data_IF_056257208167
#
_entry.id   IF_056257208167
#
_cell.length_a   1.000
_cell.length_b   1.000
_cell.length_c   1.000
_cell.angle_alpha   90.00
_cell.angle_beta   90.00
_cell.angle_gamma   90.00
#
_symmetry.space_group_name_H-M   'P 1'
#
loop_
_entity.id
_entity.type
_entity.pdbx_description
1 polymer ?
#
# COMPACT_ATOMS: atom_id res chain seq x y z
N UNK A 1 -24.71 -31.93 34.07
CA UNK A 1 -24.06 -30.78 34.69
C UNK A 1 -23.55 -30.35 33.38
N UNK A 2 -23.74 -29.06 32.74
CA UNK A 2 -23.70 -29.01 31.22
C UNK A 2 -22.81 -27.81 30.43
N UNK A 3 -22.39 -28.48 29.41
CA UNK A 3 -22.00 -28.03 28.29
C UNK A 3 -21.03 -26.32 28.68
N UNK A 4 -20.34 -25.65 28.53
CA UNK A 4 -19.56 -24.61 27.72
C UNK A 4 -18.90 -25.38 26.30
N UNK A 5 -19.87 -25.02 25.56
CA UNK A 5 -19.55 -25.41 24.05
C UNK A 5 -19.36 -24.15 23.61
N UNK A 6 -18.15 -23.83 23.27
CA UNK A 6 -17.58 -22.59 22.62
C UNK A 6 -18.79 -22.34 21.65
N UNK A 7 -19.47 -21.04 21.92
CA UNK A 7 -20.50 -20.42 21.46
C UNK A 7 -20.51 -19.53 20.42
N UNK A 8 -20.15 -19.99 18.47
CA UNK A 8 -19.48 -18.61 17.99
C UNK A 8 -21.10 -17.39 18.06
N UNK A 9 -20.89 -16.81 18.96
CA UNK A 9 -21.50 -15.42 19.19
C UNK A 9 -21.51 -14.84 18.09
N UNK A 10 -22.30 -14.78 17.15
CA UNK A 10 -23.00 -14.12 16.13
C UNK A 10 -23.89 -14.85 14.79
N UNK A 11 -24.70 -14.62 14.50
CA UNK A 11 -25.40 -15.18 12.91
C UNK A 11 -23.81 -14.55 11.87
N UNK A 12 -23.75 -15.34 10.94
CA UNK A 12 -22.63 -14.89 9.73
C UNK A 12 -23.59 -13.69 9.62
N UNK A 13 -22.78 -12.13 9.51
CA UNK A 13 -23.69 -11.38 9.18
C UNK A 13 -23.15 -11.46 8.07
N UNK A 14 -24.42 -11.36 7.18
CA UNK A 14 -24.56 -12.47 6.04
C UNK A 14 -23.71 -11.31 4.81
N UNK A 15 -23.15 -12.06 3.68
CA UNK A 15 -22.06 -11.21 3.33
C UNK A 15 -22.36 -9.99 2.57
N UNK A 16 -23.90 -9.79 2.57
CA UNK A 16 -24.35 -8.34 2.08
C UNK A 16 -24.83 -7.18 3.20
N UNK A 17 -24.58 -7.95 4.71
CA UNK A 17 -24.97 -6.83 5.48
C UNK A 17 -23.20 -5.95 6.08
N UNK A 18 -22.38 -6.80 5.48
CA UNK A 18 -20.92 -6.32 5.97
C UNK A 18 -20.35 -5.74 4.49
N UNK A 19 -20.56 -5.53 3.50
CA UNK A 19 -20.75 -4.69 1.91
C UNK A 19 -21.61 -3.69 2.26
N UNK A 20 -22.74 -4.02 2.99
CA UNK A 20 -23.70 -2.53 3.24
C UNK A 20 -23.21 -1.36 3.92
N UNK A 21 -22.64 -2.20 5.29
CA UNK A 21 -21.47 -1.28 6.32
C UNK A 21 -20.56 -0.69 4.95
N UNK A 22 -19.61 -1.79 4.20
CA UNK A 22 -18.68 -0.99 3.90
C UNK A 22 -18.96 -0.18 2.76
N UNK A 23 -19.97 0.31 2.09
CA UNK A 23 -20.63 1.12 1.24
C UNK A 23 -21.16 2.20 2.27
N UNK A 24 -21.48 2.00 3.49
CA UNK A 24 -22.10 3.47 4.56
C UNK A 24 -20.69 4.04 4.35
N UNK A 25 -19.57 3.56 4.76
CA UNK A 25 -18.03 3.71 5.30
C UNK A 25 -17.70 4.49 4.05
N UNK A 26 -18.25 4.14 3.06
CA UNK A 26 -17.70 4.48 1.47
C UNK A 26 -16.42 4.15 1.71
N UNK A 27 -16.22 2.93 2.03
CA UNK A 27 -14.83 2.17 1.44
C UNK A 27 -14.70 1.83 0.70
N UNK A 28 -13.22 2.02 -0.14
CA UNK A 28 -13.36 1.50 -1.61
C UNK A 28 -12.58 -0.82 -1.61
N UNK A 29 -13.52 -0.66 -2.59
CA UNK A 29 -13.15 -2.49 -2.85
C UNK A 29 -12.08 -2.33 -3.69
N UNK A 30 -11.37 -3.37 -3.29
CA UNK A 30 -9.88 -3.38 -4.40
C UNK A 30 -10.06 -5.04 -5.24
N UNK A 31 -10.31 -4.98 -6.24
CA UNK A 31 -10.65 -6.00 -7.35
C UNK A 31 -8.76 -6.21 -7.78
N UNK A 32 -8.81 -7.63 -7.15
CA UNK A 32 -7.57 -8.64 -7.93
C UNK A 32 -8.21 -9.13 -10.01
N UNK A 33 -7.85 -8.61 -10.66
CA UNK A 33 -8.36 -9.47 -11.80
C UNK A 33 -7.08 -10.28 -12.69
N UNK A 34 -7.41 -11.12 -13.58
CA UNK A 34 -6.40 -11.93 -14.94
C UNK A 34 -5.78 -11.36 -15.91
N UNK A 35 -4.32 -10.42 -15.36
CA UNK A 35 -4.27 -9.72 -15.69
C UNK A 35 -3.95 -9.68 -17.22
N UNK A 36 -3.75 -11.49 -17.61
CA UNK A 36 -3.33 -11.59 -18.89
C UNK A 36 -4.59 -11.51 -19.99
N UNK A 37 -5.94 -11.48 -19.21
CA UNK A 37 -7.39 -11.09 -20.31
C UNK A 37 -7.36 -9.51 -20.46
N UNK A 38 -7.58 -8.46 -19.42
CA UNK A 38 -7.78 -7.60 -19.27
C UNK A 38 -6.58 -6.24 -19.36
N UNK A 39 -5.48 -6.72 -19.24
CA UNK A 39 -4.44 -5.69 -19.11
C UNK A 39 -4.18 -4.97 -18.09
N UNK A 40 -4.99 -5.54 -16.79
CA UNK A 40 -4.49 -4.75 -15.53
C UNK A 40 -4.54 -5.38 -14.25
N UNK A 41 -3.98 -5.22 -13.81
CA UNK A 41 -3.67 -6.71 -12.71
C UNK A 41 -4.70 -6.50 -11.47
N UNK A 42 -4.90 -5.06 -11.04
CA UNK A 42 -6.37 -4.65 -9.92
C UNK A 42 -6.99 -3.50 -10.46
N UNK A 43 -7.68 -3.36 -9.77
CA UNK A 43 -8.60 -1.97 -10.09
C UNK A 43 -9.67 -1.91 -8.64
N UNK A 44 -9.07 -0.48 -8.46
CA UNK A 44 -9.70 0.19 -7.03
C UNK A 44 -11.21 1.29 -7.59
N UNK A 45 -12.36 0.50 -6.97
CA UNK A 45 -13.81 0.20 -6.84
C UNK A 45 -14.41 1.12 -5.67
N UNK A 46 -15.10 1.84 -5.58
CA UNK A 46 -16.24 2.46 -5.05
C UNK A 46 -17.75 1.13 -5.23
N UNK A 47 -17.90 0.73 -3.94
CA UNK A 47 -19.33 -0.04 -3.48
C UNK A 47 -20.58 0.96 -3.90
N UNK A 48 -21.53 0.81 -4.84
CA UNK A 48 -22.81 1.33 -5.49
C UNK A 48 -23.90 1.09 -4.22
N UNK A 49 -23.87 -0.13 -4.80
CA UNK A 49 -25.08 -1.50 -4.48
C UNK A 49 -24.44 -2.65 -3.81
N UNK A 50 -25.25 -3.11 -3.10
CA UNK A 50 -25.13 -4.78 -2.23
C UNK A 50 -26.56 -4.96 -2.70
N UNK A 51 -27.08 -6.16 -3.69
CA UNK A 51 -28.37 -6.41 -3.66
C UNK A 51 -28.20 -7.91 -3.88
N UNK A 52 -29.21 -8.69 -3.96
CA UNK A 52 -29.95 -10.13 -4.26
C UNK A 52 -29.38 -10.19 -5.99
N UNK A 53 -29.15 -8.78 -6.76
CA UNK A 53 -28.95 -9.10 -8.20
C UNK A 53 -27.44 -8.90 -7.98
N UNK A 54 -26.34 -8.91 -6.73
CA UNK A 54 -25.01 -8.80 -7.19
C UNK A 54 -24.44 -7.46 -6.41
N UNK A 55 -23.25 -7.28 -6.83
CA UNK A 55 -22.30 -5.95 -6.18
C UNK A 55 -22.11 -5.26 -7.39
N UNK A 56 -22.47 -4.04 -7.23
CA UNK A 56 -22.14 -3.20 -8.10
C UNK A 56 -21.25 -2.43 -8.06
N UNK A 57 -19.94 -2.05 -8.54
CA UNK A 57 -18.75 -1.60 -8.63
C UNK A 57 -18.50 -0.52 -9.35
N UNK A 58 -17.63 0.28 -9.02
CA UNK A 58 -17.30 1.68 -10.20
C UNK A 58 -16.16 2.03 -9.90
N UNK A 59 -14.88 2.38 -10.93
CA UNK A 59 -13.92 2.33 -10.76
C UNK A 59 -13.39 3.77 -11.85
N UNK A 60 -12.78 4.93 -11.25
CA UNK A 60 -12.60 6.01 -12.40
C UNK A 60 -11.36 6.01 -12.62
N UNK A 61 -10.57 4.97 -12.75
CA UNK A 61 -10.06 4.43 -13.81
C UNK A 61 -10.09 4.27 -15.42
N UNK A 62 -9.05 4.71 -16.28
CA UNK A 62 -9.73 4.21 -17.93
C UNK A 62 -9.29 2.96 -17.80
N UNK A 63 -10.55 1.64 -17.62
CA UNK A 63 -10.33 0.65 -17.61
C UNK A 63 -11.00 0.36 -19.23
N UNK A 64 -10.72 -0.31 -20.01
CA UNK A 64 -11.82 -0.71 -21.16
C UNK A 64 -12.61 -2.13 -20.55
N UNK A 65 -13.73 -1.44 -19.92
CA UNK A 65 -14.56 -2.58 -18.72
C UNK A 65 -15.48 -2.97 -19.99
N UNK A 66 -15.51 -4.08 -20.53
CA UNK A 66 -16.27 -4.52 -21.57
C UNK A 66 -16.76 -6.05 -21.69
N UNK A 67 -17.86 -6.15 -22.92
CA UNK A 67 -18.12 -8.09 -22.43
C UNK A 67 -17.51 -8.91 -22.44
N UNK A 68 -15.97 -8.74 -22.58
CA UNK A 68 -14.47 -9.37 -22.56
C UNK A 68 -14.46 -9.91 -20.87
N UNK A 69 -14.98 -9.39 -19.86
CA UNK A 69 -14.69 -9.15 -18.69
C UNK A 69 -15.76 -10.19 -18.27
N UNK A 70 -16.80 -10.30 -19.14
CA UNK A 70 -17.92 -11.43 -18.14
C UNK A 70 -17.34 -12.57 -17.80
N UNK A 71 -17.90 -13.61 -16.84
CA UNK A 71 -17.49 -14.70 -16.45
C UNK A 71 -16.10 -15.03 -15.94
N UNK A 72 -15.29 -14.00 -16.18
CA UNK A 72 -13.88 -13.80 -15.25
C UNK A 72 -13.98 -13.92 -13.54
N UNK A 73 -13.39 -14.61 -13.14
CA UNK A 73 -13.00 -14.88 -11.48
C UNK A 73 -12.42 -13.68 -10.86
N UNK A 74 -12.87 -12.97 -10.34
CA UNK A 74 -11.82 -11.85 -9.37
C UNK A 74 -12.21 -12.53 -7.93
N UNK A 75 -10.67 -11.62 -7.20
CA UNK A 75 -10.98 -11.68 -6.05
C UNK A 75 -11.02 -10.09 -5.25
N UNK A 76 -12.06 -10.08 -4.13
CA UNK A 76 -12.41 -8.54 -4.17
C UNK A 76 -11.87 -8.48 -2.52
N UNK A 77 -11.54 -6.80 -2.24
CA UNK A 77 -10.92 -6.86 -0.88
C UNK A 77 -11.16 -5.97 -0.60
N UNK A 78 -11.92 -5.35 0.66
CA UNK A 78 -12.21 -3.94 1.33
C UNK A 78 -12.28 -3.63 2.80
N UNK A 79 -12.11 -2.96 3.05
CA UNK A 79 -11.67 -2.37 4.48
C UNK A 79 -12.83 -2.15 5.68
N UNK A 80 -13.22 -2.47 7.00
CA UNK A 80 -14.62 -2.15 7.74
C UNK A 80 -13.65 -1.41 8.83
N UNK A 81 -14.22 -0.52 9.14
CA UNK A 81 -13.37 0.51 10.43
C UNK A 81 -14.59 0.05 11.40
N UNK A 82 -14.35 -0.77 12.30
CA UNK A 82 -15.63 -0.94 14.08
C UNK A 82 -14.76 0.11 14.74
N UNK A 83 -15.71 0.76 15.75
CA UNK A 83 -15.48 1.19 17.09
C UNK A 83 -16.15 0.50 17.87
N UNK A 84 -14.70 -0.21 18.47
CA UNK A 84 -15.00 -0.79 19.99
C UNK A 84 -14.79 -0.39 21.04
N UNK A 85 -14.51 0.64 21.50
CA UNK A 85 -12.93 1.60 22.21
C UNK A 85 -12.06 2.59 21.82
N UNK A 86 -11.49 1.60 20.64
CA UNK A 86 -10.43 1.50 20.14
C UNK A 86 -11.06 1.54 18.14
N UNK A 87 -10.27 2.32 17.49
CA UNK A 87 -10.65 2.30 16.10
C UNK A 87 -9.89 1.07 15.14
N UNK A 88 -10.73 0.02 15.44
CA UNK A 88 -10.05 -1.06 14.86
C UNK A 88 -10.56 -1.27 13.17
N UNK A 89 -9.23 -1.67 12.59
CA UNK A 89 -9.61 -1.56 11.07
C UNK A 89 -9.48 -3.44 10.55
N UNK A 90 -10.52 -4.07 10.25
CA UNK A 90 -11.04 -5.34 9.75
C UNK A 90 -11.21 -5.24 8.09
N UNK A 91 -10.43 -6.43 7.31
CA UNK A 91 -10.19 -6.59 5.80
C UNK A 91 -10.82 -7.78 5.88
N UNK A 92 -11.70 -7.80 5.23
CA UNK A 92 -12.23 -8.55 4.27
C UNK A 92 -12.15 -9.22 2.75
N UNK A 93 -12.04 -10.05 2.33
CA UNK A 93 -11.71 -10.54 1.07
C UNK A 93 -13.10 -11.78 0.65
N UNK A 94 -12.92 -11.72 -1.14
CA UNK A 94 -13.99 -12.63 -1.38
C UNK A 94 -13.82 -13.29 -3.14
N UNK A 95 -14.26 -13.93 -3.01
CA UNK A 95 -14.28 -14.44 -4.45
C UNK A 95 -15.54 -14.44 -5.15
N UNK A 96 -15.19 -13.56 -6.25
CA UNK A 96 -16.63 -13.90 -7.23
C UNK A 96 -15.82 -13.41 -8.53
N UNK A 97 -17.47 -14.14 -9.61
CA UNK A 97 -17.43 -13.51 -10.64
C UNK A 97 -17.90 -12.01 -11.48
N UNK A 98 -17.47 -11.95 -12.44
CA UNK A 98 -18.25 -10.80 -13.10
C UNK A 98 -19.48 -11.18 -14.06
N UNK A 99 -20.11 -10.22 -13.54
CA UNK A 99 -21.85 -10.87 -14.25
C UNK A 99 -21.76 -9.53 -15.58
N UNK A 100 -21.31 -8.55 -15.26
CA UNK A 100 -21.26 -7.36 -16.16
C UNK A 100 -20.36 -6.31 -16.56
N UNK A 101 -19.89 -5.71 -17.26
CA UNK A 101 -19.24 -5.13 -17.69
C UNK A 101 -19.28 -4.12 -18.45
N UNK A 102 -19.03 -2.80 -18.15
CA UNK A 102 -19.19 -1.62 -18.91
C UNK A 102 -18.57 -0.53 -19.22
N UNK A 103 -17.83 0.21 -19.96
CA UNK A 103 -17.63 1.50 -19.61
C UNK A 103 -18.99 2.42 -19.52
N UNK A 104 -18.87 3.39 -18.81
CA UNK A 104 -19.68 4.80 -19.32
C UNK A 104 -19.25 5.85 -19.95
N UNK A 105 -20.13 6.78 -20.86
CA UNK A 105 -19.61 7.57 -21.30
C UNK A 105 -18.04 8.88 -20.89
N UNK A 106 -18.55 8.40 -19.21
CA UNK A 106 -17.47 9.25 -18.47
C UNK A 106 -16.17 8.51 -18.38
N UNK A 107 -15.89 8.10 -18.97
CA UNK A 107 -14.62 6.59 -19.01
C UNK A 107 -14.63 5.97 -17.86
N UNK A 108 -15.85 5.94 -16.97
CA UNK A 108 -16.18 5.15 -15.51
C UNK A 108 -15.82 3.62 -15.74
N UNK A 109 -15.26 2.54 -15.52
CA UNK A 109 -15.90 1.67 -15.05
C UNK A 109 -17.07 0.84 -14.25
N UNK A 110 -17.70 0.04 -15.02
CA UNK A 110 -18.96 -0.36 -14.13
C UNK A 110 -19.05 -1.92 -14.18
N UNK A 111 -18.52 -2.43 -13.33
CA UNK A 111 -18.97 -4.15 -12.67
C UNK A 111 -19.91 -4.29 -11.85
N UNK A 112 -20.80 -5.27 -12.58
CA UNK A 112 -21.50 -6.08 -11.60
C UNK A 112 -21.13 -7.54 -11.36
N UNK A 113 -20.82 -7.42 -10.24
CA UNK A 113 -20.46 -8.72 -9.68
C UNK A 113 -21.68 -9.96 -9.52
N UNK A 114 -20.97 -11.55 -9.35
CA UNK A 114 -21.86 -11.89 -8.43
C UNK A 114 -21.79 -11.61 -6.70
N UNK A 115 -22.83 -11.67 -6.34
CA UNK A 115 -23.26 -11.56 -4.46
C UNK A 115 -21.83 -13.03 -3.91
N UNK A 116 -21.24 -12.52 -3.63
CA UNK A 116 -20.21 -13.22 -2.98
C UNK A 116 -20.62 -14.47 -1.86
N UNK A 117 -20.68 -15.79 -2.26
CA UNK A 117 -21.32 -16.76 -0.80
C UNK A 117 -20.64 -16.70 0.17
N UNK A 118 -19.31 -16.10 0.74
CA UNK A 118 -18.76 -15.74 1.94
C UNK A 118 -17.64 -14.48 1.80
N UNK A 119 -17.50 -13.81 2.90
CA UNK A 119 -16.46 -13.10 3.31
C UNK A 119 -15.71 -13.52 4.48
N UNK A 120 -14.03 -13.75 4.14
CA UNK A 120 -13.10 -14.10 4.60
C UNK A 120 -11.95 -13.08 5.02
N UNK A 121 -11.52 -13.40 6.59
CA UNK A 121 -10.90 -12.12 6.82
C UNK A 121 -9.80 -12.11 5.86
N UNK A 122 -9.26 -10.94 5.40
CA UNK A 122 -8.29 -11.16 4.45
C UNK A 122 -6.97 -9.90 5.33
N UNK A 123 -5.98 -10.55 4.88
CA UNK A 123 -4.55 -9.65 5.03
C UNK A 123 -4.02 -9.34 3.72
N UNK A 124 -4.65 -7.96 2.85
CA UNK A 124 -3.73 -7.46 1.85
C UNK A 124 -2.05 -6.83 2.09
N UNK A 125 -2.12 -6.87 3.03
CA UNK A 125 -0.76 -6.89 2.95
C UNK A 125 0.24 -7.73 3.78
N UNK A 126 1.32 -7.95 3.00
CA UNK A 126 2.06 -9.17 3.71
C UNK A 126 3.18 -8.46 4.70
N UNK A 127 3.21 -7.07 5.20
CA UNK A 127 3.78 -6.57 5.79
C UNK A 127 2.99 -4.79 6.43
N UNK A 128 3.29 -4.93 7.63
CA UNK A 128 3.03 -4.16 8.48
C UNK A 128 3.15 -2.88 8.18
N UNK A 129 2.56 -1.75 8.31
CA UNK A 129 3.01 -0.36 7.74
C UNK A 129 2.83 0.36 8.68
N UNK A 130 3.51 1.36 9.02
CA UNK A 130 3.63 2.11 10.14
C UNK A 130 4.31 3.57 9.77
N UNK A 131 3.30 4.39 10.43
CA UNK A 131 4.52 6.38 10.40
C UNK A 131 5.80 5.90 10.56
N UNK A 132 6.72 5.92 10.58
CA UNK A 132 7.83 6.27 11.63
C UNK A 132 8.42 7.62 11.84
N UNK A 133 8.36 7.19 13.28
CA UNK A 133 8.64 8.66 13.76
C UNK A 133 10.26 8.99 13.59
N UNK A 134 10.40 10.65 13.58
CA UNK A 134 11.05 11.26 12.36
C UNK A 134 12.70 11.13 13.82
N UNK A 135 11.96 11.27 15.15
CA UNK A 135 13.71 10.53 15.91
C UNK A 135 14.52 9.34 16.09
N UNK A 136 13.39 8.54 15.34
CA UNK A 136 13.79 7.01 14.64
C UNK A 136 14.53 6.75 13.35
N UNK A 137 14.39 7.99 12.68
CA UNK A 137 15.31 8.38 11.13
C UNK A 137 15.79 9.25 11.37
N UNK A 138 17.33 8.00 11.51
CA UNK A 138 18.82 8.79 11.65
C UNK A 138 19.30 9.52 10.39
N UNK A 139 19.54 8.89 9.41
CA UNK A 139 19.31 9.59 7.95
C UNK A 139 18.78 8.74 6.60
N UNK A 140 18.15 9.62 5.97
CA UNK A 140 17.28 10.06 4.67
C UNK A 140 17.70 10.13 3.71
N UNK A 141 18.29 9.82 2.78
CA UNK A 141 18.50 9.87 1.16
C UNK A 141 17.78 9.13 -0.18
N UNK A 142 17.38 10.08 -0.96
CA UNK A 142 16.45 9.56 -2.08
C UNK A 142 17.50 10.08 -3.70
N UNK A 143 17.75 9.23 -4.29
CA UNK A 143 18.27 9.67 -5.33
C UNK A 143 17.19 9.09 -6.87
N UNK A 144 17.73 10.00 -7.70
CA UNK A 144 16.68 9.98 -8.87
C UNK A 144 17.61 8.46 -9.61
N UNK A 145 16.94 7.89 -10.38
CA UNK A 145 17.73 6.32 -10.89
C UNK A 145 17.18 6.55 -12.49
N UNK A 146 18.77 7.02 -13.10
CA UNK A 146 18.17 6.96 -14.73
C UNK A 146 19.14 5.54 -15.31
N UNK A 147 18.12 5.29 -16.07
CA UNK A 147 18.04 3.60 -17.00
C UNK A 147 19.45 3.80 -17.58
N UNK A 148 20.19 4.83 -18.15
CA UNK A 148 21.19 4.94 -19.19
C UNK A 148 22.72 5.23 -18.03
N UNK A 149 22.40 6.23 -17.50
CA UNK A 149 23.68 7.15 -16.55
C UNK A 149 23.57 6.61 -15.01
N UNK A 150 22.63 5.64 -14.66
CA UNK A 150 22.57 5.25 -12.99
C UNK A 150 22.21 6.21 -12.37
N UNK A 151 22.93 6.65 -10.96
CA UNK A 151 22.62 7.56 -10.14
C UNK A 151 23.84 7.57 -9.32
N UNK A 152 23.95 8.99 -8.95
CA UNK A 152 25.34 9.38 -8.47
C UNK A 152 25.07 9.76 -6.96
N UNK A 153 26.04 9.10 -5.88
CA UNK A 153 26.01 8.87 -4.72
C UNK A 153 26.14 10.80 -4.37
N UNK A 154 27.04 11.25 -4.30
CA UNK A 154 26.92 12.66 -4.47
C UNK A 154 26.18 13.93 -4.23
N UNK A 155 25.34 13.48 -5.25
CA UNK A 155 23.86 14.11 -5.78
C UNK A 155 22.57 13.87 -5.51
N UNK A 156 22.39 13.43 -4.01
CA UNK A 156 20.90 12.93 -3.90
C UNK A 156 19.95 14.01 -4.06
N UNK A 157 18.97 13.98 -4.52
CA UNK A 157 17.40 14.72 -4.41
C UNK A 157 16.75 15.19 -3.63
N UNK A 158 17.08 14.06 -2.22
CA UNK A 158 16.56 14.15 -1.06
C UNK A 158 17.71 14.16 -0.29
N UNK A 159 18.08 14.77 1.21
CA UNK A 159 18.61 14.69 1.93
C UNK A 159 18.09 14.61 3.56
N UNK A 160 18.74 14.05 4.44
CA UNK A 160 18.36 14.05 5.75
C UNK A 160 17.71 15.28 6.54
N UNK A 161 18.30 16.11 5.68
CA UNK A 161 17.94 17.60 6.43
C UNK A 161 16.39 18.29 5.84
N UNK A 162 16.35 17.69 4.57
CA UNK A 162 14.49 17.83 4.20
C UNK A 162 13.97 17.04 4.67
N UNK A 163 13.89 16.00 5.55
CA UNK A 163 13.20 15.02 6.09
C UNK A 163 13.15 15.94 8.22
N UNK A 164 14.20 16.39 8.44
CA UNK A 164 14.07 17.13 9.78
C UNK A 164 13.69 18.75 10.09
N UNK A 165 13.46 19.22 8.30
CA UNK A 165 12.74 20.32 8.45
C UNK A 165 11.69 20.35 8.07
N UNK A 166 10.57 19.33 7.44
CA UNK A 166 9.93 19.13 7.38
C UNK A 166 9.26 19.18 5.53
N UNK A 167 10.27 19.29 5.10
CA UNK A 167 10.09 19.49 3.15
C UNK A 167 10.35 18.37 2.38
N UNK A 168 10.22 17.06 3.23
CA UNK A 168 9.56 15.68 3.21
C UNK A 168 9.90 15.05 4.38
N UNK A 169 8.25 14.17 4.43
CA UNK A 169 8.55 13.35 4.95
C UNK A 169 7.95 11.70 4.46
N UNK A 170 8.60 10.48 5.25
CA UNK A 170 7.72 9.28 5.55
C UNK A 170 6.76 9.48 5.79
N UNK A 171 5.93 9.12 4.85
CA UNK A 171 4.36 9.07 5.70
C UNK A 171 4.38 7.49 5.70
N UNK A 172 4.42 6.94 5.32
CA UNK A 172 4.54 5.18 5.97
C UNK A 172 5.42 4.06 5.66
N UNK A 173 5.95 3.32 6.40
CA UNK A 173 7.02 2.70 5.79
C UNK A 173 6.53 0.87 6.18
N UNK A 174 6.85 0.12 5.11
CA UNK A 174 6.93 -1.22 5.66
C UNK A 174 8.11 -1.98 4.88
N UNK A 175 8.36 -3.89 5.21
CA UNK A 175 9.60 -4.06 4.74
C UNK A 175 8.93 -4.45 3.28
N UNK A 176 8.44 -3.70 2.40
CA UNK A 176 8.05 -4.13 1.17
C UNK A 176 8.30 -2.87 0.78
N UNK A 177 7.38 -1.08 1.06
CA UNK A 177 7.84 -0.05 0.30
C UNK A 177 7.66 1.10 1.22
N UNK A 178 7.46 1.81 0.70
CA UNK A 178 7.33 3.24 1.56
C UNK A 178 6.51 4.25 0.95
N UNK A 179 5.86 5.25 2.00
CA UNK A 179 5.01 6.13 1.19
C UNK A 179 6.12 7.60 1.20
N UNK A 180 6.45 8.19 0.59
CA UNK A 180 7.12 9.72 0.84
C UNK A 180 6.17 11.12 0.31
N UNK A 181 6.07 11.41 1.22
CA UNK A 181 5.90 13.34 0.87
C UNK A 181 6.94 14.02 0.90
N UNK A 182 6.87 15.26 -0.42
CA UNK A 182 7.42 15.86 -0.54
C UNK A 182 7.03 17.39 -0.93
N UNK A 183 6.90 18.08 -0.26
CA UNK A 183 6.45 19.82 -0.23
C UNK A 183 6.97 20.31 -2.09
N UNK A 184 6.04 21.08 -2.37
CA UNK A 184 5.59 21.33 -3.73
C UNK A 184 6.64 22.33 -4.14
N UNK A 185 7.45 23.19 -3.28
CA UNK A 185 8.37 24.26 -3.28
C UNK A 185 10.44 23.02 -3.64
N UNK A 186 10.00 22.01 -3.31
CA UNK A 186 10.86 20.96 -2.73
C UNK A 186 11.38 20.34 -3.91
N UNK A 187 10.06 19.74 -4.69
CA UNK A 187 10.02 18.63 -5.57
C UNK A 187 10.48 19.13 -6.84
N UNK A 188 9.62 20.28 -7.52
CA UNK A 188 10.51 20.86 -8.67
C UNK A 188 12.04 20.90 -8.69
N UNK A 189 12.63 21.93 -8.24
CA UNK A 189 14.08 22.15 -8.25
C UNK A 189 14.87 21.16 -7.92
N UNK A 190 14.83 20.07 -6.82
CA UNK A 190 15.42 18.71 -7.15
C UNK A 190 14.70 17.73 -7.94
N UNK A 191 14.34 17.89 -8.92
CA UNK A 191 13.76 17.53 -9.77
C UNK A 191 13.09 15.68 -9.51
N UNK A 192 12.44 15.61 -8.38
CA UNK A 192 11.84 14.63 -7.76
C UNK A 192 9.92 14.41 -8.44
N UNK A 193 10.04 15.04 -9.34
CA UNK A 193 9.12 14.69 -10.23
C UNK A 193 8.44 13.29 -10.75
N UNK A 194 8.85 12.22 -10.08
CA UNK A 194 9.00 11.21 -10.68
C UNK A 194 7.73 10.14 -11.11
N UNK A 195 7.89 9.87 -12.11
CA UNK A 195 6.50 9.19 -12.84
C UNK A 195 6.15 7.90 -12.32
N UNK A 196 4.47 7.24 -12.64
CA UNK A 196 4.48 6.08 -11.90
C UNK A 196 5.21 5.00 -12.90
N UNK A 197 6.52 4.19 -12.43
CA UNK A 197 7.42 3.18 -13.31
C UNK A 197 8.39 3.78 -12.86
N UNK A 198 8.82 5.10 -12.52
CA UNK A 198 10.11 5.20 -12.45
C UNK A 198 10.70 4.50 -11.53
N UNK A 199 12.03 4.65 -11.17
CA UNK A 199 12.92 3.99 -9.93
C UNK A 199 13.40 5.19 -9.26
N UNK A 200 13.58 4.29 -7.85
CA UNK A 200 14.42 5.96 -6.87
C UNK A 200 15.42 5.06 -6.24
N UNK A 201 17.14 5.50 -6.36
CA UNK A 201 17.12 4.45 -5.43
C UNK A 201 17.18 5.54 -3.52
N UNK A 202 16.92 4.29 -2.50
CA UNK A 202 16.97 5.06 -1.58
C UNK A 202 18.34 4.52 -0.34
N UNK A 203 18.16 5.15 0.61
CA UNK A 203 18.92 4.63 1.58
C UNK A 203 18.05 5.55 2.85
N UNK A 204 17.83 4.48 4.12
CA UNK A 204 17.39 4.67 5.37
C UNK A 204 18.33 4.27 5.85
N UNK A 205 19.03 5.39 6.75
CA UNK A 205 19.50 4.66 8.42
C UNK A 205 18.47 4.92 9.05
N UNK A 206 18.06 3.53 10.39
CA UNK A 206 16.82 3.57 10.93
C UNK A 206 17.71 3.04 12.50
N UNK A 207 17.32 3.85 13.60
CA UNK A 207 17.59 3.72 14.76
C UNK A 207 16.87 2.46 15.80
N UNK A 208 17.06 1.44 16.01
CA UNK A 208 16.42 0.30 16.72
C UNK A 208 17.47 -0.24 17.48
N UNK A 209 17.65 -0.06 18.86
CA UNK A 209 18.70 -0.71 19.45
C UNK A 209 18.43 -2.16 19.78
N UNK A 210 16.80 -2.69 19.07
CA UNK A 210 16.61 -4.19 19.76
C UNK A 210 17.12 -5.30 18.81
N UNK A 211 17.18 -4.52 17.61
CA UNK A 211 17.47 -5.24 16.07
C UNK A 211 18.81 -5.92 16.54
N UNK A 212 18.88 -7.00 15.63
CA UNK A 212 20.56 -7.49 16.24
C UNK A 212 21.17 -7.29 14.25
N UNK A 213 20.47 -6.17 13.34
CA UNK A 213 21.12 -6.11 12.03
C UNK A 213 21.19 -4.54 11.99
N UNK A 214 22.40 -4.29 11.16
CA UNK A 214 22.70 -2.74 11.27
C UNK A 214 21.13 -2.10 10.52
N UNK A 215 21.01 -0.96 10.62
CA UNK A 215 19.38 0.09 10.37
C UNK A 215 19.79 0.68 9.35
N UNK A 216 21.22 0.67 8.39
CA UNK A 216 21.14 0.70 7.04
C UNK A 216 20.54 0.00 5.95
N UNK A 217 19.79 0.26 5.42
CA UNK A 217 19.36 0.13 4.51
C UNK A 217 18.95 0.55 2.78
N UNK A 218 20.11 -0.17 2.12
CA UNK A 218 19.97 0.92 0.54
C UNK A 218 18.71 0.08 -0.15
N UNK A 219 18.01 0.48 -1.06
CA UNK A 219 16.78 0.38 -1.99
C UNK A 219 17.40 0.58 -3.10
N UNK A 220 16.14 -0.31 -4.30
CA UNK A 220 16.14 0.40 -5.56
C UNK A 220 14.09 0.15 -5.22
N UNK A 221 13.77 1.20 -5.35
CA UNK A 221 12.72 1.39 -5.26
C UNK A 221 11.72 2.04 -6.79
N UNK A 222 10.97 1.39 -6.68
CA UNK A 222 9.57 1.97 -8.25
C UNK A 222 8.59 2.84 -7.92
N UNK A 223 8.11 3.75 -8.41
CA UNK A 223 6.99 5.02 -8.41
C UNK A 223 5.54 3.92 -8.82
N UNK A 224 4.79 3.27 -7.84
CA UNK A 224 3.72 2.79 -8.26
C UNK A 224 2.43 3.50 -8.14
N UNK A 225 2.36 5.07 -7.43
CA UNK A 225 1.37 5.99 -6.99
C UNK A 225 2.26 6.78 -6.95
N UNK A 226 1.37 8.05 -7.89
CA UNK A 226 1.83 9.73 -7.32
C UNK A 226 0.47 10.43 -7.01
N UNK A 227 0.25 10.93 -6.41
CA UNK A 227 -0.78 12.25 -5.62
C UNK A 227 -0.60 13.47 -5.53
N UNK A 228 -1.29 14.45 -5.91
CA UNK A 228 -0.91 15.99 -5.10
C UNK A 228 -1.59 15.58 -3.87
N UNK A 229 -1.61 16.11 -2.91
CA UNK A 229 -1.73 15.91 -1.14
C UNK A 229 -2.11 17.40 -0.99
N UNK A 230 -3.83 17.90 -1.07
CA UNK A 230 -4.46 18.80 -0.98
C UNK A 230 -4.27 19.91 -1.41
N UNK A 231 -4.84 21.08 -0.93
CA UNK A 231 -4.76 22.45 -2.04
C UNK A 231 -2.84 23.03 -1.88
N UNK A 232 -2.27 22.49 -1.49
CA UNK A 232 -1.38 23.33 -1.15
C UNK A 232 -0.22 22.56 -2.45
N UNK A 233 -0.36 21.63 -2.84
CA UNK A 233 0.29 21.36 -4.24
C UNK A 233 1.46 20.16 -3.98
N UNK A 234 1.39 19.73 -2.51
CA UNK A 234 2.62 18.60 -1.99
C UNK A 234 2.33 17.51 -2.75
N UNK A 235 3.87 16.30 -3.27
CA UNK A 235 3.34 15.59 -3.75
C UNK A 235 3.52 14.27 -2.83
N UNK A 236 2.51 13.29 -2.96
CA UNK A 236 2.62 11.94 -2.08
C UNK A 236 3.13 10.75 -3.46
N UNK A 237 3.92 10.04 -2.81
CA UNK A 237 4.50 8.92 -3.72
C UNK A 237 4.39 7.84 -2.96
N UNK A 238 4.07 6.40 -3.34
CA UNK A 238 4.42 5.39 -3.09
C UNK A 238 5.13 4.61 -3.72
N UNK A 239 5.69 3.99 -3.22
CA UNK A 239 6.96 3.59 -3.55
C UNK A 239 7.24 1.93 -3.25
N UNK A 240 7.59 0.94 -3.85
CA UNK A 240 7.80 -0.04 -3.83
C UNK A 240 8.79 -0.39 -4.03
N UNK A 241 9.84 -2.06 -2.70
CA UNK A 241 11.35 -1.96 -2.89
C UNK A 241 11.47 -3.22 -3.87
N UNK A 242 12.42 -2.98 -4.89
CA UNK A 242 12.51 -4.48 -5.94
C UNK A 242 13.75 -4.83 -5.98
N UNK A 243 14.71 -4.05 -5.12
CA UNK A 243 15.83 -4.46 -4.40
C UNK A 243 16.45 -3.82 -3.40
N UNK A 244 17.11 -4.96 -2.44
CA UNK A 244 17.65 -4.19 -1.47
C UNK A 244 19.48 -4.38 -1.60
N UNK A 245 20.02 -3.64 -1.32
CA UNK A 245 21.65 -3.01 -1.22
C UNK A 245 22.41 -3.52 -0.26
N UNK A 246 23.38 -3.69 -0.46
CA UNK A 246 24.94 -3.47 0.49
C UNK A 246 26.26 -2.51 0.20
N UNK A 247 26.42 -1.68 0.60
CA UNK A 247 27.87 -1.00 0.14
C UNK A 247 28.43 -1.65 0.30
N UNK A 248 29.26 -2.18 -0.68
CA UNK A 248 30.71 -2.95 -0.40
C UNK A 248 32.04 -1.68 -0.10
N UNK A 249 32.06 -1.49 1.16
CA UNK A 249 33.17 -0.66 1.42
C UNK A 249 34.40 -0.40 0.68
N UNK A 250 34.78 -1.50 0.03
CA UNK A 250 36.60 -1.72 -0.76
C UNK A 250 36.18 -1.06 -2.19
N UNK A 251 35.42 -1.20 -2.60
CA UNK A 251 35.05 -1.11 -4.01
C UNK A 251 34.10 0.18 -4.19
N UNK A 252 33.71 0.72 -3.20
CA UNK A 252 32.47 1.72 -3.01
C UNK A 252 31.46 1.73 -4.08
N UNK A 253 30.88 0.39 -4.40
CA UNK A 253 29.77 0.18 -4.96
C UNK A 253 28.81 -1.10 -4.39
N UNK A 254 27.43 -0.53 -4.77
CA UNK A 254 26.36 -1.11 -3.56
C UNK A 254 26.22 -2.72 -4.86
N UNK A 255 26.25 -3.74 -3.94
CA UNK A 255 25.58 -5.18 -4.75
C UNK A 255 23.93 -4.98 -4.52
N UNK A 256 23.23 -4.98 -5.05
CA UNK A 256 21.86 -5.31 -5.67
C UNK A 256 21.12 -6.70 -5.32
N UNK A 257 20.25 -7.20 -4.51
CA UNK A 257 19.87 -8.37 -4.61
C UNK A 257 17.74 -8.06 -4.83
N UNK A 258 17.19 -9.03 -5.46
CA UNK A 258 15.84 -8.78 -5.52
C UNK A 258 15.27 -8.95 -4.22
N UNK A 259 14.35 -8.00 -4.20
CA UNK A 259 13.68 -8.04 -2.83
C UNK A 259 12.58 -9.23 -2.88
N UNK A 260 12.88 -10.43 -2.69
CA UNK A 260 11.50 -11.83 -2.88
C UNK A 260 10.43 -11.34 -1.51
N UNK A 261 9.52 -12.24 -2.02
CA UNK A 261 7.48 -11.62 -1.61
C UNK A 261 7.20 -10.15 -1.73
N UNK A 262 8.35 -9.13 -1.50
CA UNK A 262 7.96 -7.83 -1.18
C UNK A 262 8.37 -7.61 0.28
N UNK A 263 9.43 -8.11 0.89
CA UNK A 263 9.63 -8.10 2.26
C UNK A 263 11.35 -8.39 2.04
N UNK A 264 11.72 -7.21 2.92
CA UNK A 264 13.21 -7.14 3.02
C UNK A 264 12.54 -7.77 5.00
N UNK A 265 13.23 -8.80 5.35
CA UNK A 265 13.25 -9.18 6.71
C UNK A 265 13.94 -8.48 7.94
N UNK A 266 14.68 -7.88 7.77
CA UNK A 266 15.62 -7.40 8.31
C UNK A 266 14.89 -6.06 9.18
N UNK A 267 14.19 -5.34 7.87
CA UNK A 267 13.19 -3.93 8.11
C UNK A 267 12.23 -4.62 8.94
N UNK A 268 11.36 -5.29 8.65
CA UNK A 268 10.20 -6.33 8.94
C UNK A 268 10.23 -6.48 10.53
N UNK A 269 11.43 -6.99 11.23
CA UNK A 269 11.83 -6.75 12.82
C UNK A 269 12.24 -5.57 13.12
N UNK A 270 12.87 -4.82 12.67
CA UNK A 270 12.67 -3.60 12.97
C UNK A 270 10.95 -2.83 13.31
N UNK A 271 10.31 -2.61 12.25
CA UNK A 271 8.85 -2.03 12.16
C UNK A 271 7.92 -3.35 13.48
N UNK A 272 8.33 -4.41 13.38
CA UNK A 272 7.55 -5.51 14.65
C UNK A 272 8.10 -4.90 15.62
N UNK A 273 9.43 -4.43 16.11
CA UNK A 273 9.51 -3.41 17.42
C UNK A 273 8.80 -2.24 17.75
N UNK A 274 8.75 -1.58 16.43
CA UNK A 274 7.97 -0.18 17.12
C UNK A 274 6.61 -0.40 16.65
N UNK A 275 5.98 -1.44 15.84
CA UNK A 275 4.71 -1.27 16.87
C UNK A 275 4.24 -1.90 17.88
N UNK A 276 4.92 -2.40 19.02
CA UNK A 276 5.26 -3.12 20.14
C UNK A 276 4.93 -1.90 20.90
N UNK A 277 6.03 -0.46 20.56
CA UNK A 277 6.00 0.47 21.55
C UNK A 277 4.92 1.22 21.09
N UNK A 278 4.16 1.81 20.03
CA UNK A 278 3.30 2.01 20.08
C UNK A 278 1.72 1.82 20.45
N UNK A 279 2.09 0.09 20.73
CA UNK A 279 0.64 -0.78 21.30
C UNK A 279 0.96 -0.55 22.99
N UNK A 280 1.86 -0.62 23.22
CA UNK A 280 2.36 0.00 25.18
C UNK A 280 2.25 1.74 25.19
N UNK A 281 2.43 2.43 24.37
CA UNK A 281 1.95 3.91 24.58
C UNK A 281 0.77 3.74 24.71
N UNK A 282 -0.18 3.87 23.96
CA UNK A 282 -1.83 3.33 24.07
C UNK A 282 -2.46 2.92 25.59
N UNK A 283 -1.49 2.03 25.72
CA UNK A 283 -2.01 1.15 27.08
C UNK A 283 -1.60 1.84 28.57
N UNK A 284 -1.18 2.47 28.58
CA UNK A 284 -0.64 3.19 29.74
C UNK A 284 -1.30 4.85 29.54
#
# INVERSE_FOLDING_TARGET
MGNEQYRPMTSPAAPRRLLEEAMAQRSRCHLTLPENVVGLKNLDCAILESSTRGVLLESVGKAAAGPHWVGLDVKGYFRLVIKRQTLDEIYYTFDSRIKAAAASPAGLARLRLVEPERLVFGQRRKSLRLEPDVARLREAFFWRYDKSAGFSLDYPALRSADFRNGRARLVNLSAGGLGLGVSAALAGPRGIEAAKGDRLVVRLELDEPRATTAGDFWMVAKVCHVAASGGGGDLQFGLQFLASGNLDPKVGKIRWQPVEGNVIPELADILYYWHLDRHRERQG
#
